data_IF_767774550151
#
_entry.id   IF_767774550151
#
_cell.length_a   1.000
_cell.length_b   1.000
_cell.length_c   1.000
_cell.angle_alpha   90.00
_cell.angle_beta   90.00
_cell.angle_gamma   90.00
#
_symmetry.space_group_name_H-M   'P 1'
#
loop_
_entity.id
_entity.type
_entity.pdbx_description
1 polymer ?
#
# COMPACT_ATOMS: atom_id res chain seq x y z
N UNK A 1 -17.46 -1.79 -14.13
CA UNK A 1 -16.05 -2.71 -13.76
C UNK A 1 -15.98 -3.43 -15.55
N UNK A 2 -14.84 -3.86 -15.46
CA UNK A 2 -13.81 -4.31 -16.40
C UNK A 2 -12.83 -5.67 -15.55
N UNK A 3 -13.90 -6.96 -16.01
CA UNK A 3 -13.28 -7.87 -15.88
C UNK A 3 -13.42 -8.56 -13.85
N UNK A 4 -14.24 -8.02 -13.66
CA UNK A 4 -14.81 -8.23 -12.08
C UNK A 4 -13.82 -6.97 -10.90
N UNK A 5 -12.88 -6.21 -12.00
CA UNK A 5 -12.19 -5.00 -11.20
C UNK A 5 -13.30 -3.05 -11.18
N UNK A 6 -13.11 -2.76 -10.32
CA UNK A 6 -13.69 -1.55 -10.05
C UNK A 6 -13.04 -0.88 -10.81
N UNK A 7 -13.83 0.42 -11.80
CA UNK A 7 -12.36 1.36 -11.86
C UNK A 7 -12.81 2.42 -10.70
N UNK A 8 -11.12 2.70 -10.09
CA UNK A 8 -11.12 3.77 -9.56
C UNK A 8 -11.43 5.01 -10.01
N UNK A 9 -11.94 5.82 -9.44
CA UNK A 9 -11.53 7.89 -9.90
C UNK A 9 -10.73 8.66 -8.91
N UNK A 10 -10.36 9.49 -9.06
CA UNK A 10 -9.95 10.72 -8.33
C UNK A 10 -10.78 10.95 -7.40
N UNK A 11 -11.75 10.96 -7.26
CA UNK A 11 -12.63 11.36 -6.40
C UNK A 11 -12.50 10.00 -4.95
N UNK A 12 -12.54 9.05 -5.26
CA UNK A 12 -12.09 7.59 -4.44
C UNK A 12 -10.73 7.97 -4.05
N UNK A 13 -10.14 8.14 -5.10
CA UNK A 13 -9.04 7.97 -4.30
C UNK A 13 -8.49 9.26 -3.88
N UNK A 14 -8.98 10.51 -3.38
CA UNK A 14 -8.58 11.54 -2.71
C UNK A 14 -9.84 10.76 -1.29
N UNK A 15 -10.39 10.59 -1.34
CA UNK A 15 -11.30 9.65 -0.12
C UNK A 15 -10.32 8.33 0.52
N UNK A 16 -9.73 7.74 0.25
CA UNK A 16 -8.67 6.98 0.62
C UNK A 16 -7.91 7.47 1.14
N UNK A 17 -7.41 8.60 0.46
CA UNK A 17 -6.10 9.23 1.33
C UNK A 17 -6.50 9.95 2.44
N UNK A 18 -7.77 10.43 2.62
CA UNK A 18 -8.15 11.23 3.45
C UNK A 18 -8.64 9.91 4.74
N UNK A 19 -8.99 9.14 4.62
CA UNK A 19 -10.01 8.24 5.34
C UNK A 19 -8.37 7.55 6.25
N UNK A 20 -7.12 7.46 5.45
CA UNK A 20 -5.88 7.31 6.39
C UNK A 20 -5.39 8.75 6.88
N UNK A 21 -5.41 9.67 6.22
CA UNK A 21 -4.62 10.48 7.12
C UNK A 21 -6.15 10.75 8.50
N UNK A 22 -6.30 10.67 8.12
CA UNK A 22 -7.81 10.89 9.78
C UNK A 22 -7.48 9.76 10.77
N UNK A 23 -7.10 8.41 10.26
CA UNK A 23 -6.75 7.59 10.73
C UNK A 23 -5.86 7.79 12.07
N UNK A 24 -4.32 8.20 10.85
CA UNK A 24 -2.65 8.57 11.70
C UNK A 24 -3.27 9.70 12.33
N UNK A 25 -4.15 10.94 11.98
CA UNK A 25 -4.28 11.74 13.30
C UNK A 25 -4.82 11.42 14.31
N UNK A 26 -5.49 10.17 14.50
CA UNK A 26 -5.69 9.61 15.58
C UNK A 26 -4.87 9.11 16.07
N UNK A 27 -4.20 8.48 15.37
CA UNK A 27 -3.04 7.58 16.33
C UNK A 27 -3.41 6.31 15.64
N UNK A 28 -4.20 5.83 14.50
CA UNK A 28 -4.70 4.65 14.40
C UNK A 28 -3.81 4.83 13.11
N UNK A 29 -3.37 3.41 12.92
CA UNK A 29 -2.83 2.41 12.16
C UNK A 29 -3.71 1.51 11.56
N UNK A 30 -3.54 1.26 10.27
CA UNK A 30 -4.87 0.08 9.65
C UNK A 30 -3.95 -1.23 9.39
N UNK A 31 -2.73 -1.55 9.34
CA UNK A 31 -1.55 -2.61 9.60
C UNK A 31 -2.07 -3.49 8.30
N UNK A 32 -3.13 -3.61 7.61
CA UNK A 32 -3.56 -4.36 6.56
C UNK A 32 -4.47 -3.61 5.37
N UNK A 33 -3.09 -2.38 5.00
CA UNK A 33 -4.10 -1.80 4.05
C UNK A 33 -3.85 -2.42 2.61
N UNK A 34 -4.75 -2.71 1.74
CA UNK A 34 -4.43 -3.35 0.35
C UNK A 34 -5.63 -2.83 -0.31
N UNK A 35 -6.00 -3.59 -1.29
CA UNK A 35 -7.10 -3.24 -2.43
C UNK A 35 -8.26 -3.67 -2.00
N UNK A 36 -8.10 -4.96 -1.34
CA UNK A 36 -9.66 -5.57 -1.00
C UNK A 36 -9.99 -5.53 -0.03
N UNK A 37 -9.15 -4.14 0.85
CA UNK A 37 -10.03 -3.32 2.13
C UNK A 37 -10.39 -2.22 1.85
N UNK A 38 -10.53 -1.87 0.50
CA UNK A 38 -11.00 -0.95 0.01
C UNK A 38 -12.42 -1.19 -0.34
N UNK A 39 -13.52 -0.70 0.30
CA UNK A 39 -14.74 -0.78 0.13
C UNK A 39 -15.61 0.66 -1.32
N UNK A 40 -16.02 -0.01 -1.95
CA UNK A 40 -16.75 1.34 -2.92
C UNK A 40 -18.16 0.87 -2.80
N UNK A 41 -18.97 2.05 -2.79
CA UNK A 41 -20.15 1.86 -2.77
C UNK A 41 -21.20 3.87 -2.87
N UNK A 42 -21.52 2.99 -4.10
CA UNK A 42 -21.49 4.49 -5.22
C UNK A 42 -20.19 5.56 -5.57
N UNK A 43 -20.20 6.60 -5.20
CA UNK A 43 -19.38 6.95 -5.62
C UNK A 43 -18.10 7.57 -4.17
N UNK A 44 -18.64 6.95 -3.28
CA UNK A 44 -17.55 6.57 -1.87
C UNK A 44 -16.52 5.48 -1.88
N UNK A 45 -15.89 5.63 -1.34
CA UNK A 45 -14.32 4.93 -1.20
C UNK A 45 -14.34 4.57 0.18
N UNK A 46 -14.14 3.92 1.34
CA UNK A 46 -14.11 3.39 2.74
C UNK A 46 -13.07 2.70 3.13
N UNK A 47 -12.45 2.87 3.83
CA UNK A 47 -11.50 1.79 4.30
C UNK A 47 -12.00 1.10 5.47
N UNK A 48 -11.53 -0.58 5.09
CA UNK A 48 -12.60 -1.56 5.99
C UNK A 48 -11.41 -2.49 6.51
N UNK A 49 -11.83 -3.26 7.40
CA UNK A 49 -10.83 -4.13 8.34
C UNK A 49 -9.46 -3.61 9.14
N UNK A 50 -9.85 -3.10 10.07
CA UNK A 50 -9.02 -2.30 10.82
C UNK A 50 -7.58 -3.01 11.79
N UNK A 51 -7.32 -4.20 11.23
CA UNK A 51 -6.54 -5.16 11.67
C UNK A 51 -7.13 -5.99 12.82
N UNK A 52 -7.77 -7.32 12.56
CA UNK A 52 -7.69 -8.39 12.71
C UNK A 52 -6.12 -9.05 12.52
N UNK A 53 -5.90 -10.09 13.51
CA UNK A 53 -4.73 -10.90 13.07
C UNK A 53 -4.65 -11.53 11.88
N UNK A 54 -3.93 -11.43 11.15
CA UNK A 54 -4.39 -12.76 9.50
C UNK A 54 -2.93 -13.66 10.28
N UNK A 55 -3.61 -14.85 9.66
CA UNK A 55 -2.94 -16.27 10.13
C UNK A 55 -2.09 -16.14 9.11
N UNK A 56 -0.60 -16.15 9.39
CA UNK A 56 0.11 -16.19 8.52
C UNK A 56 0.58 -17.66 7.65
N UNK A 57 -0.04 -18.36 8.01
CA UNK A 57 0.00 -19.98 7.53
C UNK A 57 -0.78 -19.72 6.02
N UNK A 58 -1.73 -19.19 5.35
CA UNK A 58 -1.86 -18.65 4.33
C UNK A 58 -0.65 -18.25 3.13
N UNK A 59 0.32 -19.26 2.65
CA UNK A 59 1.35 -18.59 1.67
C UNK A 59 0.43 -17.06 0.73
N UNK A 60 -0.35 -16.98 0.38
CA UNK A 60 -1.18 -15.89 -0.11
C UNK A 60 -0.99 -14.76 0.93
N UNK A 61 -2.10 -14.82 1.86
CA UNK A 61 -1.86 -13.74 3.05
C UNK A 61 0.04 -13.28 3.21
N UNK A 62 0.78 -14.11 2.99
CA UNK A 62 1.67 -14.24 3.31
C UNK A 62 2.49 -13.29 2.99
N UNK A 63 2.43 -13.54 1.00
CA UNK A 63 3.00 -12.49 -0.04
C UNK A 63 2.29 -11.38 -0.04
N UNK A 64 0.96 -11.19 0.20
CA UNK A 64 0.10 -9.85 0.44
C UNK A 64 1.20 -9.06 1.71
N UNK A 65 1.03 -9.55 2.96
CA UNK A 65 1.67 -9.08 3.87
C UNK A 65 3.48 -8.52 3.82
N UNK A 66 3.70 -9.29 3.06
CA UNK A 66 5.46 -8.82 2.55
C UNK A 66 5.44 -7.63 1.51
N UNK A 67 4.57 -7.81 0.70
CA UNK A 67 4.63 -6.70 -0.63
C UNK A 67 4.08 -5.01 -0.18
N UNK A 68 3.23 -5.20 1.06
CA UNK A 68 3.06 -3.78 1.62
C UNK A 68 4.11 -3.42 2.39
N UNK A 69 4.51 -3.97 3.18
CA UNK A 69 5.88 -4.16 4.17
C UNK A 69 6.99 -2.69 4.06
N UNK A 70 7.43 -2.10 4.60
CA UNK A 70 8.59 -1.30 3.99
C UNK A 70 9.66 -2.63 4.30
N UNK A 71 11.04 -2.20 3.55
CA UNK A 71 12.11 -2.94 3.39
C UNK A 71 12.65 -2.75 4.36
N UNK A 72 13.14 -1.98 5.51
CA UNK A 72 14.13 -1.85 6.60
C UNK A 72 13.49 -2.76 7.34
N UNK A 73 11.90 -2.02 7.83
CA UNK A 73 11.05 -3.20 8.68
C UNK A 73 10.97 -4.74 8.44
N UNK A 74 10.53 -5.20 7.23
CA UNK A 74 11.30 -6.55 6.36
C UNK A 74 12.51 -7.30 7.15
N UNK A 75 13.57 -6.26 7.07
CA UNK A 75 15.37 -6.50 6.91
C UNK A 75 16.03 -6.91 8.87
N UNK A 76 14.45 -5.88 9.38
CA UNK A 76 14.58 -6.06 10.92
C UNK A 76 13.88 -7.68 11.48
N UNK A 77 13.84 -8.37 10.58
CA UNK A 77 12.56 -9.17 10.89
C UNK A 77 11.54 -8.99 12.21
N UNK A 78 11.08 -8.06 12.07
CA UNK A 78 9.87 -7.35 12.67
C UNK A 78 10.56 -7.47 14.11
N UNK A 79 11.79 -6.89 14.61
CA UNK A 79 12.44 -6.51 15.93
C UNK A 79 12.19 -5.31 16.23
N UNK A 80 11.98 -4.48 15.56
CA UNK A 80 12.08 -2.58 15.86
C UNK A 80 10.22 -2.42 15.43
N UNK A 81 9.85 -1.33 16.36
CA UNK A 81 8.61 -0.96 15.89
C UNK A 81 8.40 -0.33 14.86
N UNK A 82 7.94 0.06 14.09
CA UNK A 82 7.24 0.47 12.85
C UNK A 82 7.24 2.01 13.15
N UNK A 83 8.14 2.82 12.54
CA UNK A 83 7.96 4.29 12.53
C UNK A 83 6.81 4.54 11.55
N UNK A 84 6.60 5.87 11.32
CA UNK A 84 5.21 6.68 10.54
C UNK A 84 5.97 6.41 9.14
N UNK A 85 7.19 7.11 8.63
CA UNK A 85 7.80 6.47 7.36
C UNK A 85 7.63 5.34 6.83
N UNK A 86 7.69 4.00 7.69
CA UNK A 86 7.70 2.73 7.08
C UNK A 86 6.00 2.79 7.33
N UNK A 87 5.42 3.46 7.44
CA UNK A 87 3.89 2.88 7.35
C UNK A 87 3.46 3.86 6.01
N UNK A 88 3.80 4.46 5.69
CA UNK A 88 3.68 5.61 4.16
C UNK A 88 4.25 4.81 2.88
N UNK A 89 5.22 3.87 3.03
CA UNK A 89 5.81 2.49 2.21
C UNK A 89 4.68 2.07 1.90
N UNK A 90 3.24 1.09 2.65
CA UNK A 90 2.28 0.40 2.77
C UNK A 90 1.59 1.29 1.47
N UNK A 91 1.30 2.84 1.78
CA UNK A 91 0.30 3.22 0.90
C UNK A 91 1.02 3.49 -0.38
N UNK A 92 2.04 4.02 -0.71
CA UNK A 92 3.00 4.13 -2.08
C UNK A 92 2.42 3.05 -2.83
N UNK A 93 2.56 1.81 -2.28
CA UNK A 93 2.33 0.26 -3.00
C UNK A 93 0.83 0.01 -3.39
N UNK A 94 0.47 0.70 -2.40
CA UNK A 94 -1.75 0.91 -2.13
C UNK A 94 -2.00 1.35 -3.61
N UNK A 95 -1.56 2.68 -3.71
CA UNK A 95 -1.56 4.03 -4.67
C UNK A 95 -1.20 3.28 -6.31
N UNK A 96 0.06 2.75 -5.95
CA UNK A 96 0.13 2.09 -7.03
C UNK A 96 -1.09 0.73 -7.83
N UNK A 97 -0.68 0.09 -6.84
CA UNK A 97 -1.74 -0.86 -7.45
C UNK A 97 -3.04 -0.47 -7.95
N UNK A 98 -3.82 0.39 -6.85
CA UNK A 98 -4.83 0.89 -7.45
C UNK A 98 -4.88 1.57 -8.72
N UNK A 99 -3.39 2.01 -9.09
CA UNK A 99 -3.96 2.70 -10.78
C UNK A 99 -2.74 1.65 -11.61
N UNK A 100 -2.32 0.65 -11.36
CA UNK A 100 -1.78 -0.62 -12.31
C UNK A 100 -2.89 -1.41 -12.23
N UNK A 101 -3.94 -1.80 -11.81
CA UNK A 101 -5.01 -2.72 -11.45
C UNK A 101 -4.22 -3.94 -11.25
N UNK A 102 -3.07 -4.23 -10.93
CA UNK A 102 -2.27 -5.45 -10.66
C UNK A 102 -1.37 -5.26 -9.08
N UNK A 103 -2.00 -5.88 -8.14
CA UNK A 103 -2.06 -6.78 -7.26
C UNK A 103 0.19 -6.95 -7.41
N UNK A 104 0.62 -6.03 -6.58
CA UNK A 104 2.37 -6.27 -6.16
C UNK A 104 2.69 -7.36 -5.85
N UNK A 105 3.58 -7.88 -7.23
CA UNK A 105 4.39 -8.91 -7.31
C UNK A 105 3.23 -10.38 -7.05
N UNK A 106 2.61 -9.68 -8.32
CA UNK A 106 1.62 -10.97 -8.40
C UNK A 106 1.82 -12.00 -8.80
N UNK A 107 2.71 -12.57 -9.58
CA UNK A 107 3.58 -13.70 -10.02
C UNK A 107 4.99 -14.10 -9.07
N UNK A 108 5.15 -13.59 -8.14
CA UNK A 108 6.33 -14.06 -7.35
C UNK A 108 6.16 -14.58 -5.63
N UNK A 109 6.85 -16.32 -5.80
CA UNK A 109 7.20 -16.13 -4.32
C UNK A 109 6.96 -15.35 -3.28
N UNK A 110 6.47 -15.51 -1.87
CA UNK A 110 7.26 -14.96 -0.83
C UNK A 110 9.15 -14.66 -0.86
N UNK A 111 9.71 -15.13 -0.62
CA UNK A 111 11.25 -15.39 -0.50
C UNK A 111 11.10 -14.48 -1.81
N UNK A 112 10.85 -14.66 -3.09
CA UNK A 112 11.34 -13.75 -4.20
C UNK A 112 11.03 -12.08 -3.93
N UNK A 113 9.63 -12.20 -3.84
CA UNK A 113 8.99 -10.89 -3.13
C UNK A 113 10.28 -10.30 -2.47
N UNK A 114 10.87 -10.70 -1.26
CA UNK A 114 11.74 -10.49 -0.45
C UNK A 114 13.46 -10.04 -1.04
N UNK A 115 13.27 -10.57 -2.02
CA UNK A 115 14.73 -9.84 -2.60
C UNK A 115 13.99 -8.92 -3.85
N UNK A 116 13.19 -8.92 -4.62
CA UNK A 116 12.61 -7.68 -5.28
C UNK A 116 12.59 -6.52 -4.93
N UNK A 117 11.89 -6.17 -3.60
CA UNK A 117 11.30 -5.33 -2.82
C UNK A 117 12.89 -4.03 -2.13
N UNK A 118 13.70 -5.34 -2.16
CA UNK A 118 15.36 -4.44 -1.83
C UNK A 118 15.82 -3.79 -2.95
N UNK A 119 15.19 -4.55 -4.04
CA UNK A 119 16.14 -3.24 -5.44
C UNK A 119 15.20 -2.52 -6.05
N UNK A 120 13.81 -1.93 -5.36
CA UNK A 120 13.15 -0.83 -5.43
C UNK A 120 12.83 -0.81 -7.07
N UNK A 121 11.38 -1.02 -7.42
CA UNK A 121 10.87 -0.29 -9.06
C UNK A 121 9.68 -1.11 -9.24
N UNK A 122 8.59 -1.04 -8.85
CA UNK A 122 7.15 -0.37 -9.20
C UNK A 122 7.26 0.50 -10.31
N UNK A 123 6.58 -0.16 -11.44
CA UNK A 123 7.12 0.99 -13.02
C UNK A 123 5.88 2.22 -12.64
N UNK A 124 6.20 3.09 -13.08
CA UNK A 124 5.55 4.22 -13.38
C UNK A 124 4.11 3.63 -14.18
N UNK A 125 2.52 3.78 -13.98
CA UNK A 125 1.96 2.93 -14.53
C UNK A 125 1.54 4.58 -15.86
N UNK A 126 1.45 3.98 -17.22
CA UNK A 126 1.69 5.05 -18.43
C UNK A 126 -0.26 5.52 -17.94
N UNK A 127 -0.34 6.54 -18.28
CA UNK A 127 -1.68 7.67 -17.67
C UNK A 127 -2.03 7.63 -16.51
N UNK A 128 -0.82 7.70 -15.86
CA UNK A 128 -1.67 7.82 -14.50
C UNK A 128 -1.02 9.30 -14.34
N UNK A 129 -1.82 10.53 -14.01
CA UNK A 129 -1.23 11.68 -14.14
C UNK A 129 -0.32 12.06 -12.92
N UNK A 130 0.75 13.28 -13.05
CA UNK A 130 2.06 13.19 -13.13
C UNK A 130 2.44 13.49 -11.01
N UNK A 131 1.00 14.23 -10.74
CA UNK A 131 0.65 14.40 -9.44
C UNK A 131 0.64 13.12 -8.56
N UNK A 132 -0.06 12.82 -8.95
CA UNK A 132 -0.29 11.28 -8.00
C UNK A 132 0.96 10.11 -8.50
N UNK A 133 1.23 9.96 -9.45
CA UNK A 133 2.72 9.13 -9.78
C UNK A 133 3.87 9.56 -8.78
N UNK A 134 3.83 10.84 -8.82
CA UNK A 134 4.91 11.95 -8.14
C UNK A 134 4.58 11.43 -6.15
N UNK A 135 3.58 10.80 -6.17
CA UNK A 135 2.60 10.87 -4.76
C UNK A 135 3.44 9.35 -4.53
N UNK A 136 2.74 8.36 -4.99
CA UNK A 136 3.24 7.05 -4.77
C UNK A 136 4.87 6.97 -4.82
N UNK A 137 5.88 7.75 -5.54
CA UNK A 137 7.37 7.20 -5.91
C UNK A 137 7.37 8.34 -4.69
N UNK A 138 6.82 9.16 -4.04
CA UNK A 138 7.63 9.34 -2.51
C UNK A 138 7.36 8.73 -1.88
N UNK A 139 6.11 8.17 -1.54
CA UNK A 139 5.71 7.19 -0.52
C UNK A 139 6.72 5.72 -0.30
N UNK A 140 7.31 5.33 -1.18
CA UNK A 140 7.59 3.89 -1.34
C UNK A 140 9.38 4.24 -1.44
N UNK A 141 10.08 5.44 -1.37
CA UNK A 141 11.57 5.87 -1.75
C UNK A 141 12.38 5.43 -0.82
N UNK A 142 13.06 4.92 -1.28
CA UNK A 142 14.43 4.26 -0.69
C UNK A 142 14.85 5.18 0.73
N UNK A 143 14.63 6.24 0.30
CA UNK A 143 15.16 7.49 1.48
C UNK A 143 13.56 7.69 2.09
N UNK A 144 13.61 6.78 3.50
CA UNK A 144 12.67 7.33 4.70
C UNK A 144 12.24 8.87 4.67
N UNK A 145 13.78 9.64 4.87
CA UNK A 145 13.17 11.01 5.10
C UNK A 145 12.77 11.82 3.63
N UNK A 146 12.36 11.19 2.19
CA UNK A 146 11.74 11.90 1.77
C UNK A 146 10.24 11.18 1.53
N UNK A 147 9.98 10.32 2.26
CA UNK A 147 8.62 9.94 1.99
C UNK A 147 7.98 10.96 2.70
N UNK A 148 6.70 11.42 2.05
CA UNK A 148 5.55 12.33 2.91
C UNK A 148 5.20 11.90 4.25
N UNK A 149 5.63 13.24 5.15
CA UNK A 149 4.86 12.93 6.30
C UNK A 149 2.82 13.15 5.94
N UNK A 150 2.18 12.67 7.07
CA UNK A 150 0.44 13.14 7.05
C UNK A 150 0.35 13.75 7.82
N UNK A 151 0.07 14.99 7.06
CA UNK A 151 0.13 16.27 8.25
C UNK A 151 -1.35 16.68 8.22
#
# INVERSE_FOLDING_TARGET
MLNGLYKISWVELTQIAQWIGYLHMKNIIHRDLHSKNILIHDIKALVADFGLPKELDDPTCLRDVIAYTDPHYLLSGGSIKQNESQKIYGLGVLLWELTSRVPPYYNLSSFAIKIEILKITEKIVTNTPTDYSNLYERCWSSDQNQRPKID
#
